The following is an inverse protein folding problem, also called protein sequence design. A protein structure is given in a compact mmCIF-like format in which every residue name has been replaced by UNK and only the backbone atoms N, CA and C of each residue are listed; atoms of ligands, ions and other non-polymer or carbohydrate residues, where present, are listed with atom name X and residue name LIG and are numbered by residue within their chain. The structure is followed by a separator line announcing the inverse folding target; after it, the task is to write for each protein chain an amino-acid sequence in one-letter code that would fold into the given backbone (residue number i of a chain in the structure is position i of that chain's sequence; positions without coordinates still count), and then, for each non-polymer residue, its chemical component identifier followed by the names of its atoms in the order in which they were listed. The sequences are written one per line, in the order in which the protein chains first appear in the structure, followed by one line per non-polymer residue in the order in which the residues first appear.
data_IF_650672495124
#
_entry.id   IF_650672495124
#
_cell.length_a   1.000
_cell.length_b   1.000
_cell.length_c   1.000
_cell.angle_alpha   90.00
_cell.angle_beta   90.00
_cell.angle_gamma   90.00
#
_symmetry.space_group_name_H-M   'P 1'
#
loop_
_entity.id
_entity.type
_entity.pdbx_description
1 polymer ?
#
# COMPACT_ATOMS: atom_id res chain seq x y z
N UNK A 1 1.81 2.08 5.03
CA UNK A 1 1.59 3.51 4.81
C UNK A 1 0.99 4.18 3.49
N UNK A 2 1.62 3.38 2.75
CA UNK A 2 1.04 3.05 0.60
C UNK A 2 -0.61 2.86 0.94
N UNK A 3 -1.10 2.01 1.50
CA UNK A 3 -2.64 1.78 1.32
C UNK A 3 -3.48 2.09 1.72
N UNK A 4 -3.07 2.75 2.91
CA UNK A 4 -3.18 4.21 3.85
C UNK A 4 -3.56 5.21 3.89
N UNK A 5 -2.78 6.29 2.78
CA UNK A 5 -2.57 6.94 2.51
C UNK A 5 -2.82 7.47 0.68
N UNK A 6 -2.66 5.89 0.44
CA UNK A 6 -2.67 6.73 -1.04
C UNK A 6 -3.33 5.45 -2.20
N UNK A 7 -4.22 5.29 -1.28
CA UNK A 7 -4.79 3.96 -1.34
C UNK A 7 -4.11 2.63 -2.45
N UNK A 8 -3.09 2.50 -2.73
CA UNK A 8 -2.45 1.49 -3.59
C UNK A 8 -3.24 0.07 -3.99
N UNK A 9 -3.51 -0.36 -4.85
CA UNK A 9 -3.83 -1.20 -5.19
C UNK A 9 -2.94 -2.50 -5.27
N UNK A 10 -1.74 -1.86 -5.62
CA UNK A 10 -0.68 -2.98 -5.98
C UNK A 10 0.54 -3.00 -5.44
N UNK A 11 0.95 -3.85 -4.30
CA UNK A 11 2.50 -4.23 -3.45
C UNK A 11 3.29 -4.44 -4.61
N UNK A 12 4.64 -4.14 -4.52
CA UNK A 12 5.52 -4.56 -5.51
C UNK A 12 7.26 -4.53 -4.46
N UNK A 13 6.91 -6.15 -4.39
CA UNK A 13 8.24 -6.60 -3.26
C UNK A 13 9.41 -6.98 -4.11
N UNK A 14 10.67 -6.34 -3.65
CA UNK A 14 11.91 -7.12 -4.30
C UNK A 14 12.74 -8.47 -3.86
N UNK A 15 11.87 -9.30 -4.48
CA UNK A 15 12.46 -10.68 -4.54
C UNK A 15 13.52 -10.98 -3.89
N UNK A 16 15.06 -10.31 -4.23
CA UNK A 16 16.52 -10.45 -3.66
C UNK A 16 16.75 -9.97 -2.31
N UNK A 17 15.83 -8.79 -1.79
CA UNK A 17 16.05 -8.25 -0.75
C UNK A 17 15.15 -8.38 0.39
N UNK A 18 13.97 -9.41 0.60
CA UNK A 18 13.09 -9.85 1.59
C UNK A 18 13.24 -11.17 1.34
N UNK A 19 13.41 -11.90 2.59
CA UNK A 19 12.98 -13.68 2.73
C UNK A 19 11.45 -14.20 3.08
N UNK A 20 11.12 -14.86 2.16
CA UNK A 20 9.68 -14.87 2.45
C UNK A 20 8.74 -15.10 3.71
N UNK A 21 9.38 -14.97 5.07
CA UNK A 21 8.53 -14.52 6.66
C UNK A 21 8.36 -13.16 6.46
N UNK A 22 9.59 -12.20 6.35
CA UNK A 22 9.42 -11.06 6.00
C UNK A 22 8.43 -10.63 4.77
N UNK A 23 8.48 -11.24 3.83
CA UNK A 23 7.51 -10.73 2.38
C UNK A 23 6.13 -10.77 3.17
N UNK A 24 5.53 -11.68 3.83
CA UNK A 24 4.15 -12.57 4.29
C UNK A 24 3.76 -11.29 5.11
N UNK A 25 4.96 -11.24 6.01
CA UNK A 25 4.43 -9.84 7.24
C UNK A 25 4.20 -8.68 6.47
N UNK A 26 4.42 -7.99 5.60
CA UNK A 26 4.60 -6.76 4.85
C UNK A 26 3.35 -6.93 3.76
N UNK A 27 3.40 -8.28 3.11
CA UNK A 27 1.41 -8.55 2.52
C UNK A 27 0.47 -8.40 3.75
N UNK A 28 0.69 -9.19 4.83
CA UNK A 28 -0.24 -8.92 5.49
C UNK A 28 -0.84 -7.34 5.74
N UNK A 29 0.44 -7.07 6.56
CA UNK A 29 0.39 -5.49 6.33
C UNK A 29 -0.49 -4.80 5.45
N UNK A 30 -0.49 -4.75 4.11
CA UNK A 30 -0.62 -4.40 2.95
C UNK A 30 -1.89 -4.72 3.02
N UNK A 31 -2.35 -6.08 3.14
CA UNK A 31 -4.04 -6.73 2.37
C UNK A 31 -4.71 -5.88 3.76
N UNK A 32 -4.34 -5.63 5.41
CA UNK A 32 -5.37 -5.47 6.36
C UNK A 32 -5.54 -3.82 6.37
N UNK A 33 -4.30 -3.03 6.03
CA UNK A 33 -4.62 -1.86 6.07
C UNK A 33 -5.80 -0.98 5.18
N UNK A 34 -6.14 -0.42 6.30
CA UNK A 34 -7.38 0.29 5.52
C UNK A 34 -7.51 2.04 4.85
N UNK A 35 -7.90 2.44 3.86
CA UNK A 35 -7.55 3.49 3.07
C UNK A 35 -8.05 5.33 4.64
N UNK A 36 -7.67 5.76 4.53
CA UNK A 36 -8.01 6.96 5.76
C UNK A 36 -8.76 8.04 5.13
N UNK A 37 -8.94 7.71 4.15
CA UNK A 37 -9.75 9.34 2.86
C UNK A 37 -9.25 10.51 3.25
N UNK A 38 -10.55 11.05 3.27
CA UNK A 38 -10.01 12.95 3.87
C UNK A 38 -9.48 13.40 2.94
N UNK A 39 -8.22 14.15 3.65
CA UNK A 39 -7.15 14.61 2.67
C UNK A 39 -6.40 14.10 1.65
N UNK A 40 -6.33 13.05 2.22
CA UNK A 40 -5.74 11.73 1.26
C UNK A 40 -6.30 11.49 -0.28
N UNK A 41 -7.62 11.76 -0.40
CA UNK A 41 -8.48 11.81 -1.30
C UNK A 41 -8.11 12.79 -2.32
N UNK A 42 -8.11 14.15 -1.86
CA UNK A 42 -7.42 15.15 -2.71
C UNK A 42 -6.05 14.69 -3.59
N UNK A 43 -5.42 14.20 -3.18
CA UNK A 43 -4.62 13.75 -3.72
C UNK A 43 -4.20 12.39 -4.85
N UNK A 44 -5.52 11.45 -4.52
CA UNK A 44 -5.71 10.58 -5.65
C UNK A 44 -6.57 11.28 -6.61
N UNK A 45 -7.42 12.39 -6.17
CA UNK A 45 -8.31 12.73 -7.38
C UNK A 45 -7.12 13.54 -8.47
N UNK A 46 -6.77 13.92 -7.73
CA UNK A 46 -4.82 14.30 -8.88
C UNK A 46 -4.35 13.11 -10.03
N UNK A 47 -4.34 12.20 -9.34
CA UNK A 47 -3.66 11.13 -10.30
C UNK A 47 -4.45 10.36 -11.10
N UNK A 48 -5.65 9.86 -10.51
CA UNK A 48 -6.94 9.04 -11.19
C UNK A 48 -7.06 10.15 -12.36
N UNK A 49 -6.88 9.55 -13.64
CA UNK A 49 -7.28 9.99 -15.28
C UNK A 49 -8.30 9.26 -15.47
#
# INVERSE_FOLDING_TARGET
MDKKYNNANILCLPGRFFSPPESIEVLKSFLYSEFQGGRHQKRLDKVAV
#
